data_IF_220777138125
#
_entry.id   IF_220777138125
#
_cell.length_a   1.000
_cell.length_b   1.000
_cell.length_c   1.000
_cell.angle_alpha   90.00
_cell.angle_beta   90.00
_cell.angle_gamma   90.00
#
_symmetry.space_group_name_H-M   'P 1'
#
loop_
_entity.id
_entity.type
_entity.pdbx_description
1 polymer ?
#
# COMPACT_ATOMS: atom_id res chain seq x y z
N UNK A 1 -20.08 -14.01 25.34
CA UNK A 1 -19.87 -14.34 23.70
C UNK A 1 -18.80 -14.03 23.44
N UNK A 2 -18.38 -15.01 22.72
CA UNK A 2 -16.74 -15.41 21.76
C UNK A 2 -16.45 -14.39 20.93
N UNK A 3 -15.71 -13.79 21.04
CA UNK A 3 -14.99 -13.00 20.04
C UNK A 3 -14.56 -13.57 19.02
N UNK A 4 -15.04 -13.24 17.61
CA UNK A 4 -14.43 -13.50 16.70
C UNK A 4 -12.89 -13.14 16.39
N UNK A 5 -11.84 -14.27 16.42
CA UNK A 5 -10.63 -13.58 16.33
C UNK A 5 -10.20 -14.23 14.91
N UNK A 6 -10.44 -14.60 14.25
CA UNK A 6 -10.36 -15.71 12.90
C UNK A 6 -9.34 -14.52 12.06
N UNK A 7 -9.79 -13.35 11.79
CA UNK A 7 -8.81 -12.59 11.19
C UNK A 7 -7.47 -11.80 12.04
N UNK A 8 -7.97 -11.67 13.10
CA UNK A 8 -6.46 -11.47 14.30
C UNK A 8 -5.27 -12.81 13.36
N UNK A 9 -6.07 -14.12 13.85
CA UNK A 9 -5.42 -15.20 13.65
C UNK A 9 -4.55 -15.52 12.47
N UNK A 10 -5.40 -15.03 11.63
CA UNK A 10 -5.42 -15.17 9.69
C UNK A 10 -3.59 -13.96 9.66
N UNK A 11 -4.01 -12.73 10.48
CA UNK A 11 -2.97 -11.87 10.62
C UNK A 11 -1.39 -12.19 11.39
N UNK A 12 -2.01 -12.97 12.45
CA UNK A 12 -0.98 -13.64 13.52
C UNK A 12 -1.08 -12.08 14.70
N UNK A 13 -1.86 -11.64 15.10
CA UNK A 13 -1.42 -10.57 15.69
C UNK A 13 -2.47 -10.71 16.89
N UNK A 14 -2.44 -9.79 18.08
CA UNK A 14 -3.19 -9.77 19.02
C UNK A 14 -4.44 -9.27 18.58
N UNK A 15 -5.95 -9.49 19.40
CA UNK A 15 -7.09 -8.40 19.27
C UNK A 15 -7.46 -7.24 19.24
N UNK A 16 -5.95 -7.24 20.59
CA UNK A 16 -6.14 -5.48 20.69
C UNK A 16 -4.89 -4.89 20.15
N UNK A 17 -4.33 -5.48 18.80
CA UNK A 17 -3.08 -4.87 17.75
C UNK A 17 -3.36 -3.68 17.28
N UNK A 18 -2.31 -2.49 17.34
CA UNK A 18 -2.78 -1.26 17.05
C UNK A 18 -2.41 -1.31 15.43
N UNK A 19 -3.42 -0.32 14.66
CA UNK A 19 -3.11 -0.47 13.37
C UNK A 19 -1.73 -0.92 12.68
N UNK A 20 -0.75 -0.12 13.19
CA UNK A 20 0.69 -0.19 12.77
C UNK A 20 1.55 -2.00 12.77
N UNK A 21 1.11 -2.95 13.75
CA UNK A 21 0.70 -3.68 14.29
C UNK A 21 0.39 -4.50 12.89
N UNK A 22 -1.18 -4.28 12.50
CA UNK A 22 -1.63 -5.07 11.54
C UNK A 22 -1.00 -4.67 10.34
N UNK A 23 -1.05 -3.58 9.95
CA UNK A 23 -0.61 -3.02 8.80
C UNK A 23 1.10 -4.05 8.93
N UNK A 24 2.14 -4.10 9.79
CA UNK A 24 3.50 -4.91 9.53
C UNK A 24 2.86 -6.22 9.54
N UNK A 25 2.35 -6.49 9.92
CA UNK A 25 2.04 -7.94 9.80
C UNK A 25 1.71 -8.78 8.53
N UNK A 26 0.88 -7.62 7.95
CA UNK A 26 0.35 -8.13 6.72
C UNK A 26 1.33 -7.91 5.14
N UNK A 27 2.10 -6.73 5.84
CA UNK A 27 3.06 -6.47 5.03
C UNK A 27 4.30 -7.93 4.96
N UNK A 28 4.34 -7.99 5.78
CA UNK A 28 5.37 -9.42 5.50
C UNK A 28 4.94 -10.37 5.49
N UNK A 29 3.86 -11.09 6.02
CA UNK A 29 3.12 -12.10 5.30
C UNK A 29 2.66 -12.11 3.89
N UNK A 30 2.29 -10.99 3.46
CA UNK A 30 1.84 -10.88 2.25
C UNK A 30 3.25 -10.95 1.42
N UNK A 31 4.05 -10.98 1.31
CA UNK A 31 5.22 -10.76 0.87
C UNK A 31 6.06 -12.59 0.71
N UNK A 32 5.59 -12.89 1.85
CA UNK A 32 5.86 -14.16 1.74
C UNK A 32 5.26 -15.36 1.09
N UNK A 33 3.47 -14.41 0.88
CA UNK A 33 2.74 -15.67 0.22
C UNK A 33 2.46 -14.51 -0.69
N UNK A 34 3.17 -13.80 -1.70
CA UNK A 34 2.81 -13.32 -2.80
C UNK A 34 2.75 -14.19 -4.27
N UNK A 35 1.55 -14.12 -4.98
CA UNK A 35 1.73 -14.89 -6.12
C UNK A 35 3.25 -14.84 -7.25
N UNK A 36 3.40 -13.88 -7.45
CA UNK A 36 4.33 -13.58 -7.60
C UNK A 36 6.20 -14.15 -7.81
N UNK A 37 5.89 -14.52 -6.25
CA UNK A 37 7.26 -14.95 -5.80
C UNK A 37 6.70 -16.00 -5.40
N UNK A 38 5.78 -16.91 -5.58
CA UNK A 38 5.47 -18.59 -5.69
C UNK A 38 4.60 -18.53 -6.80
N UNK A 39 5.04 -18.87 -7.69
CA UNK A 39 4.02 -19.14 -8.96
C UNK A 39 4.01 -20.72 -9.07
N UNK A 40 2.71 -20.83 -9.15
CA UNK A 40 2.09 -22.06 -9.83
C UNK A 40 1.75 -22.52 -8.25
N UNK A 41 1.61 -22.20 -7.00
CA UNK A 41 1.17 -22.40 -5.85
C UNK A 41 -0.79 -21.93 -5.68
N UNK A 42 -1.29 -22.67 -5.83
CA UNK A 42 -2.57 -22.32 -5.52
C UNK A 42 -2.96 -21.70 -4.38
N UNK A 43 -2.48 -22.92 -3.25
CA UNK A 43 -2.89 -21.68 -1.36
C UNK A 43 -2.16 -20.87 -1.72
N UNK A 44 -1.01 -20.24 -2.19
CA UNK A 44 -0.25 -18.79 -1.99
C UNK A 44 -1.18 -17.91 -2.35
N UNK A 45 -2.02 -18.06 -3.46
CA UNK A 45 -2.81 -16.97 -3.75
C UNK A 45 -4.25 -16.59 -2.76
N UNK A 46 -4.94 -18.08 -2.43
CA UNK A 46 -5.98 -18.26 -1.33
C UNK A 46 -5.65 -17.48 0.40
N UNK A 47 -4.34 -17.75 0.44
CA UNK A 47 -3.60 -17.33 1.48
C UNK A 47 -3.45 -15.67 1.59
N UNK A 48 -2.58 -15.55 0.27
CA UNK A 48 -2.56 -14.00 -0.22
C UNK A 48 -4.21 -13.33 0.11
N UNK A 49 -5.52 -13.89 -0.79
CA UNK A 49 -6.47 -13.22 -0.22
C UNK A 49 -6.99 -13.01 0.54
N UNK A 50 -7.23 -14.39 1.63
CA UNK A 50 -7.46 -14.19 2.88
C UNK A 50 -6.69 -13.11 3.76
N UNK A 51 -5.80 -13.24 3.57
CA UNK A 51 -4.49 -11.70 4.22
C UNK A 51 -4.99 -10.63 4.46
N UNK A 52 -5.48 -10.16 2.68
CA UNK A 52 -5.99 -8.92 1.85
C UNK A 52 -7.80 -8.87 2.91
N UNK A 53 -8.16 -9.75 2.97
CA UNK A 53 -9.73 -9.56 3.47
C UNK A 53 -9.45 -9.53 4.48
N UNK A 54 -8.63 -9.91 5.82
CA UNK A 54 -8.51 -9.78 7.13
C UNK A 54 -7.60 -8.55 7.14
N UNK A 55 -6.76 -7.80 6.30
CA UNK A 55 -6.23 -6.80 6.22
C UNK A 55 -7.11 -5.49 5.87
N UNK A 56 -8.22 -5.26 5.47
CA UNK A 56 -9.15 -4.67 4.99
C UNK A 56 -10.11 -4.68 5.92
N UNK A 57 -10.74 -5.30 6.71
CA UNK A 57 -11.35 -5.67 7.55
C UNK A 57 -10.85 -5.23 8.94
N UNK A 58 -9.52 -5.17 9.29
CA UNK A 58 -9.25 -4.90 10.49
C UNK A 58 -8.48 -3.75 10.20
N UNK A 59 -7.93 -2.63 9.14
CA UNK A 59 -7.66 -1.88 8.83
C UNK A 59 -8.08 -0.21 9.38
N UNK A 60 -9.73 -0.54 9.07
CA UNK A 60 -10.75 0.54 9.43
C UNK A 60 -11.44 -0.04 10.80
N UNK A 61 -11.15 1.25 11.64
CA UNK A 61 -11.79 0.79 12.99
C UNK A 61 -13.42 0.82 12.78
N UNK A 62 -14.18 0.91 11.99
CA UNK A 62 -15.40 0.68 12.11
C UNK A 62 -15.95 -1.00 11.65
N UNK A 63 -15.31 -1.40 10.29
CA UNK A 63 -15.03 -2.00 9.87
C UNK A 63 -14.80 -3.26 11.03
N UNK A 64 -13.53 -3.22 11.72
CA UNK A 64 -13.11 -3.83 12.73
C UNK A 64 -14.37 -3.89 14.11
N UNK A 65 -14.63 -2.68 14.75
CA UNK A 65 -15.54 -3.14 15.30
C UNK A 65 -17.07 -3.89 14.97
N UNK A 66 -17.31 -3.59 13.76
CA UNK A 66 -18.56 -4.91 13.22
C UNK A 66 -18.16 -6.22 13.39
N UNK A 67 -16.96 -6.25 12.88
CA UNK A 67 -16.20 -7.92 12.79
C UNK A 67 -16.20 -8.66 14.08
N UNK A 68 -15.84 -7.66 15.42
CA UNK A 68 -15.98 -7.77 16.68
C UNK A 68 -17.33 -7.99 17.47
N UNK A 69 -18.16 -7.34 16.76
CA UNK A 69 -19.56 -7.55 17.48
C UNK A 69 -20.36 -8.45 16.91
N UNK A 70 -20.26 -8.86 15.35
CA UNK A 70 -20.97 -10.30 14.34
C UNK A 70 -20.72 -10.76 14.15
N UNK A 71 -18.68 -10.74 13.77
CA UNK A 71 -18.09 -11.61 13.38
C UNK A 71 -18.15 -11.31 11.64
N UNK A 72 -17.54 -12.45 10.84
CA UNK A 72 -17.99 -12.55 9.47
C UNK A 72 -18.48 -11.76 8.77
N UNK A 73 -19.75 -12.74 9.60
CA UNK A 73 -21.20 -12.48 8.29
C UNK A 73 -21.44 -11.42 8.16
N UNK A 74 -21.68 -10.33 8.63
CA UNK A 74 -21.96 -8.58 8.59
C UNK A 74 -20.82 -7.80 8.16
N UNK A 75 -19.94 -8.36 7.11
CA UNK A 75 -18.64 -7.92 6.01
C UNK A 75 -19.27 -7.76 4.84
N UNK A 76 -19.84 -6.61 3.82
CA UNK A 76 -20.22 -7.18 2.92
C UNK A 76 -18.71 -7.36 2.07
N UNK A 77 -18.59 -8.03 1.30
CA UNK A 77 -17.77 -7.99 0.59
C UNK A 77 -17.64 -7.19 -0.89
N UNK A 78 -18.83 -5.76 -0.90
CA UNK A 78 -18.75 -4.96 -2.54
C UNK A 78 -17.90 -3.93 -2.49
N UNK A 79 -17.45 -4.13 -1.49
CA UNK A 79 -16.47 -3.17 -1.40
C UNK A 79 -14.72 -3.25 -1.32
N UNK A 80 -14.38 -4.59 -1.50
CA UNK A 80 -13.08 -4.82 -1.45
C UNK A 80 -12.31 -4.69 -2.29
N UNK A 81 -11.07 -4.09 -2.18
CA UNK A 81 -10.33 -3.88 -3.13
C UNK A 81 -9.79 -4.85 -3.51
N UNK A 82 -9.46 -5.40 -4.83
CA UNK A 82 -8.22 -6.50 -5.09
C UNK A 82 -7.03 -6.54 -4.21
N UNK A 83 -6.65 -7.42 -3.22
CA UNK A 83 -5.98 -7.56 -2.26
C UNK A 83 -4.05 -7.47 -3.27
N UNK A 84 -4.02 -7.53 -4.48
CA UNK A 84 -3.27 -7.10 -5.17
C UNK A 84 -2.70 -5.53 -5.40
N UNK A 85 -3.86 -5.11 -5.79
CA UNK A 85 -4.60 -3.86 -5.61
C UNK A 85 -4.14 -2.92 -4.03
N UNK A 86 -4.66 -3.76 -3.13
CA UNK A 86 -4.30 -3.05 -1.86
C UNK A 86 -2.92 -3.12 -1.72
N UNK A 87 -1.83 -4.16 -1.71
CA UNK A 87 -0.72 -4.74 -1.91
C UNK A 87 0.20 -3.43 -2.47
N UNK A 88 -0.27 -3.30 -3.92
CA UNK A 88 0.86 -2.72 -5.01
C UNK A 88 0.08 -1.19 -4.25
N UNK A 89 -0.37 -0.35 -3.96
CA UNK A 89 -0.67 0.98 -3.31
C UNK A 89 -0.07 0.69 -2.22
N UNK A 90 0.17 0.04 -1.42
CA UNK A 90 0.56 0.23 -0.13
C UNK A 90 2.23 0.10 0.09
N UNK A 91 2.79 -1.11 -0.51
CA UNK A 91 4.09 -1.85 -0.59
C UNK A 91 4.42 -1.97 -2.40
N UNK A 92 3.70 -1.65 -2.84
CA UNK A 92 4.67 -2.20 -4.39
C UNK A 92 5.09 -0.69 -5.00
N UNK A 93 5.00 0.39 -4.76
CA UNK A 93 5.36 1.54 -6.01
C UNK A 93 6.65 2.33 -4.73
N UNK A 94 6.94 2.59 -3.56
CA UNK A 94 7.76 2.62 -3.03
C UNK A 94 9.12 2.38 -3.71
N UNK A 95 9.73 1.50 -4.25
CA UNK A 95 11.13 1.58 -5.39
C UNK A 95 10.77 2.14 -6.62
N UNK A 96 9.69 2.42 -6.77
CA UNK A 96 9.54 3.58 -7.98
C UNK A 96 9.09 4.74 -7.99
N UNK A 97 9.17 5.41 -6.78
CA UNK A 97 8.53 6.42 -6.13
C UNK A 97 9.61 7.87 -6.86
N UNK A 98 10.51 7.78 -6.93
CA UNK A 98 11.29 8.59 -7.51
C UNK A 98 11.44 8.89 -9.66
N UNK A 99 10.56 7.88 -10.02
CA UNK A 99 10.38 7.76 -11.22
C UNK A 99 8.77 8.46 -11.34
N UNK A 100 8.11 7.17 -10.86
CA UNK A 100 6.70 7.83 -11.30
C UNK A 100 6.00 8.64 -10.39
N UNK A 101 6.26 8.95 -9.24
CA UNK A 101 5.83 9.22 -7.85
C UNK A 101 4.81 8.34 -7.20
N UNK A 102 4.51 8.87 -6.52
CA UNK A 102 3.29 8.28 -5.22
C UNK A 102 2.03 7.96 -6.48
N UNK A 103 1.35 6.89 -6.27
CA UNK A 103 -0.16 6.43 -6.67
C UNK A 103 -1.00 7.40 -6.07
N UNK A 104 -1.87 7.96 -7.23
CA UNK A 104 -2.92 8.82 -6.63
C UNK A 104 -3.30 8.25 -5.37
N UNK A 105 -3.85 7.30 -6.02
CA UNK A 105 -4.46 6.26 -4.58
C UNK A 105 -4.13 6.29 -2.93
N UNK A 106 -2.67 5.95 -3.17
CA UNK A 106 -1.93 6.24 -1.62
C UNK A 106 -1.81 7.73 -1.12
N UNK A 107 -2.12 8.32 -2.56
CA UNK A 107 -1.60 10.10 -1.57
C UNK A 107 -2.97 10.46 -1.21
N UNK A 108 -4.04 9.99 -1.88
CA UNK A 108 -5.38 10.16 -0.87
C UNK A 108 -5.51 9.07 -0.11
N UNK A 109 -5.55 8.41 0.48
CA UNK A 109 -5.42 7.69 1.52
C UNK A 109 -4.78 8.37 2.74
N UNK A 110 -3.66 8.87 1.92
CA UNK A 110 -2.50 9.19 3.27
C UNK A 110 -3.57 10.67 3.77
N UNK A 111 -4.40 11.01 2.89
CA UNK A 111 -4.87 12.43 3.06
C UNK A 111 -6.06 12.23 4.09
N UNK A 112 -6.61 10.93 3.65
CA UNK A 112 -8.01 11.24 4.26
C UNK A 112 -7.46 10.59 5.62
N UNK A 113 -6.35 9.85 6.16
CA UNK A 113 -6.03 8.88 7.44
C UNK A 113 -5.61 10.71 8.00
N UNK A 114 -5.30 11.93 7.52
CA UNK A 114 -4.82 13.08 8.11
C UNK A 114 -6.06 14.00 8.21
N UNK A 115 -6.93 13.70 7.49
CA UNK A 115 -8.58 14.46 8.21
C UNK A 115 -9.17 13.79 9.94
N UNK A 116 -9.37 14.50 10.12
CA UNK A 116 -9.97 15.00 11.46
C UNK A 116 -11.07 13.61 11.85
N UNK A 117 -11.06 12.70 12.52
CA UNK A 117 -11.84 11.02 12.39
C UNK A 117 -13.29 11.40 12.80
N UNK A 118 -13.82 12.49 13.34
CA UNK A 118 -15.28 13.21 13.89
C UNK A 118 -15.20 13.44 12.53
N UNK A 119 -14.86 13.65 11.51
CA UNK A 119 -15.71 14.60 9.86
C UNK A 119 -16.77 12.98 9.66
N UNK A 120 -17.66 13.38 8.64
CA UNK A 120 -18.16 12.26 8.12
C UNK A 120 -17.38 12.14 7.12
N UNK A 121 -17.49 10.75 6.39
CA UNK A 121 -16.50 9.91 5.57
C UNK A 121 -17.00 11.22 3.89
N UNK A 122 -18.03 11.38 3.59
CA UNK A 122 -18.27 12.32 2.54
C UNK A 122 -17.11 13.52 2.66
N UNK A 123 -17.64 14.06 3.97
CA UNK A 123 -16.22 15.45 3.72
C UNK A 123 -14.96 15.00 3.91
N UNK A 124 -14.84 13.77 4.64
CA UNK A 124 -13.36 13.80 4.73
C UNK A 124 -12.63 13.76 2.90
N UNK A 125 -13.34 12.72 2.30
CA UNK A 125 -13.09 12.52 0.83
C UNK A 125 -13.37 13.37 -0.22
N UNK A 126 -14.50 14.75 0.42
CA UNK A 126 -14.02 15.63 -0.49
C UNK A 126 -12.56 16.59 -0.34
N UNK A 127 -12.39 16.79 1.46
CA UNK A 127 -11.27 17.64 1.53
C UNK A 127 -10.07 16.93 1.08
N UNK A 128 -9.94 15.65 1.05
CA UNK A 128 -8.78 14.69 0.04
C UNK A 128 -8.55 14.75 -1.24
N UNK A 129 -9.62 14.97 -1.90
CA UNK A 129 -9.62 15.66 -3.54
C UNK A 129 -9.43 16.90 -3.32
N UNK A 130 -9.75 17.80 -2.74
CA UNK A 130 -9.53 18.89 -3.03
C UNK A 130 -7.91 19.60 -2.67
N UNK A 131 -7.22 18.38 -1.63
CA UNK A 131 -6.07 18.97 -1.50
C UNK A 131 -5.49 17.84 -2.21
N UNK A 132 -5.67 17.18 -3.14
CA UNK A 132 -4.93 16.14 -4.15
C UNK A 132 -3.78 16.61 -5.38
N UNK A 133 -4.94 18.22 -5.56
CA UNK A 133 -3.79 19.31 -6.70
C UNK A 133 -2.87 19.74 -5.74
N UNK A 134 -2.55 20.07 -4.96
CA UNK A 134 -1.17 20.54 -4.37
C UNK A 134 -0.51 19.27 -4.33
N UNK A 135 -0.56 18.34 -3.57
CA UNK A 135 0.15 17.25 -3.63
C UNK A 135 0.78 16.92 -5.11
N UNK A 136 -0.15 16.58 -5.93
CA UNK A 136 0.15 16.48 -7.53
C UNK A 136 1.29 16.97 -8.49
N UNK A 137 0.91 18.79 -7.90
CA UNK A 137 2.12 19.64 -8.21
C UNK A 137 2.99 20.07 -7.81
N UNK A 138 3.53 19.21 -6.19
CA UNK A 138 4.42 19.14 -5.39
C UNK A 138 5.39 17.69 -6.02
N UNK A 139 4.59 16.79 -6.15
CA UNK A 139 4.96 15.71 -6.87
C UNK A 139 6.26 16.23 -8.46
N UNK A 140 5.33 16.48 -9.09
CA UNK A 140 5.57 16.55 -10.15
C UNK A 140 6.98 17.65 -10.37
N UNK A 141 6.85 18.74 -9.64
CA UNK A 141 8.66 19.38 -9.02
C UNK A 141 9.56 18.61 -8.67
N UNK A 142 9.22 17.46 -7.76
CA UNK A 142 10.34 16.47 -7.42
C UNK A 142 10.83 15.74 -8.03
N UNK A 143 9.70 15.39 -9.52
CA UNK A 143 10.11 14.24 -9.89
C UNK A 143 10.73 14.98 -11.19
N UNK A 144 10.55 16.26 -12.18
CA UNK A 144 11.29 17.02 -12.69
C UNK A 144 12.86 16.99 -12.14
N UNK A 145 12.83 17.53 -11.10
CA UNK A 145 14.04 17.64 -10.48
C UNK A 145 15.09 16.17 -10.61
N UNK A 146 14.68 15.48 -9.94
CA UNK A 146 15.10 14.20 -10.12
C UNK A 146 15.29 13.51 -11.43
N UNK A 147 14.48 13.54 -12.07
CA UNK A 147 14.76 12.88 -13.95
C UNK A 147 15.78 13.97 -14.45
N UNK A 148 16.13 15.24 -13.81
CA UNK A 148 17.16 16.35 -14.61
C UNK A 148 18.44 15.41 -14.32
N UNK A 149 18.56 15.55 -12.75
CA UNK A 149 19.72 15.06 -11.91
C UNK A 149 20.23 13.78 -12.55
N UNK A 150 19.24 12.63 -12.71
CA UNK A 150 19.92 11.35 -13.21
C UNK A 150 20.33 11.21 -15.24
N UNK A 151 19.98 12.35 -15.58
CA UNK A 151 19.99 12.04 -16.92
C UNK A 151 21.28 13.21 -17.31
N UNK A 152 21.54 14.03 -16.32
CA UNK A 152 22.48 15.06 -16.19
C UNK A 152 24.52 14.62 -16.84
N UNK A 153 24.42 13.47 -16.66
CA UNK A 153 25.98 12.89 -16.66
C UNK A 153 26.06 12.45 -18.12
N UNK A 154 24.59 12.02 -18.76
CA UNK A 154 24.79 11.76 -19.83
C UNK A 154 24.65 12.74 -21.24
N UNK A 155 23.69 13.84 -20.08
CA UNK A 155 23.95 15.51 -21.07
C UNK A 155 25.70 15.92 -21.10
N UNK A 156 25.93 15.87 -20.11
CA UNK A 156 27.50 16.17 -19.80
C UNK A 156 28.59 15.52 -20.72
N UNK A 157 28.15 14.85 -21.63
CA UNK A 157 29.11 13.35 -22.07
C UNK A 157 29.86 12.32 -21.31
N UNK A 158 29.78 12.55 -19.84
CA UNK A 158 29.83 11.41 -18.83
C UNK A 158 29.13 10.47 -19.23
N UNK A 159 28.94 9.88 -20.35
CA UNK A 159 28.04 8.38 -20.79
C UNK A 159 28.91 7.19 -20.14
N UNK A 160 29.95 6.98 -19.74
CA UNK A 160 30.49 5.95 -18.87
C UNK A 160 29.87 5.57 -17.75
N UNK A 161 29.89 6.62 -16.68
CA UNK A 161 29.15 7.00 -15.41
C UNK A 161 27.97 7.01 -15.42
N UNK A 162 27.41 7.25 -16.64
CA UNK A 162 25.84 7.12 -16.55
C UNK A 162 25.32 5.50 -16.89
N UNK A 163 25.78 4.96 -17.45
CA UNK A 163 25.61 3.49 -17.72
C UNK A 163 25.85 2.77 -16.53
N UNK A 164 26.98 2.95 -16.08
CA UNK A 164 27.26 1.75 -14.98
C UNK A 164 26.30 2.45 -14.05
N UNK A 165 25.30 3.79 -13.39
CA UNK A 165 24.71 3.85 -12.70
C UNK A 165 23.19 3.28 -12.75
N UNK A 166 22.95 3.41 -14.34
CA UNK A 166 21.86 2.86 -15.21
C UNK A 166 21.75 0.81 -14.58
N UNK A 167 23.00 0.61 -14.41
CA UNK A 167 23.30 -1.00 -14.62
C UNK A 167 22.76 -1.21 -13.29
N UNK A 168 23.80 -0.22 -12.20
CA UNK A 168 23.37 -0.48 -10.84
C UNK A 168 22.04 -0.36 -10.20
N UNK A 169 21.79 0.73 -10.73
CA UNK A 169 20.31 1.48 -10.31
C UNK A 169 18.83 0.19 -11.18
N UNK A 170 19.13 -0.41 -11.75
CA UNK A 170 18.80 -1.63 -12.74
C UNK A 170 18.38 -2.91 -12.11
N UNK A 171 19.70 -3.12 -11.60
CA UNK A 171 20.04 -4.00 -10.45
C UNK A 171 19.42 -3.55 -8.88
N UNK A 172 19.41 -2.82 -8.51
CA UNK A 172 18.64 -2.27 -7.19
C UNK A 172 17.12 -2.55 -7.80
N UNK A 173 16.54 -2.07 -8.41
CA UNK A 173 14.95 -2.36 -8.61
C UNK A 173 14.77 -3.41 -8.98
N UNK A 174 15.32 -4.44 -9.62
CA UNK A 174 14.79 -5.89 -10.02
C UNK A 174 15.56 -6.61 -8.57
N UNK A 175 15.73 -6.27 -7.58
CA UNK A 175 15.92 -6.78 -6.13
C UNK A 175 15.02 -6.82 -5.53
N UNK A 176 14.03 -5.42 -5.59
CA UNK A 176 13.59 -4.90 -4.66
C UNK A 176 11.62 -5.41 -5.44
N UNK A 177 11.46 -6.05 -6.15
CA UNK A 177 10.59 -6.52 -6.25
C UNK A 177 10.23 -8.21 -6.33
#
# INVERSE_FOLDING_TARGET
MVRETGYYDTLGVNVDAPYFEIRKAYYLKATQVHPDKNPGDPKAAEEFRALGEAFQVLSDPTTRARFGKHGKLCISQDYWIHTDTTYCIMFGSEPFEDYIGQFAMNTFYSLLEMEEETLDLEVRKEKAIEKMGAFRKEREEKLIKFMKDRIQPFVDGRKDEFVKWVDSEARTLSTVG
#
